data_IF_066960716694
#
_entry.id   IF_066960716694
#
_cell.length_a   1.000
_cell.length_b   1.000
_cell.length_c   1.000
_cell.angle_alpha   90.00
_cell.angle_beta   90.00
_cell.angle_gamma   90.00
#
_symmetry.space_group_name_H-M   'P 1'
#
loop_
_entity.id
_entity.type
_entity.pdbx_description
1 polymer ?
#
# COMPACT_ATOMS: atom_id res chain seq x y z
N UNK A 1 -14.53 -8.62 15.02
CA UNK A 1 -13.96 -6.90 15.19
C UNK A 1 -13.32 -6.98 13.69
N UNK A 2 -13.81 -5.36 13.52
CA UNK A 2 -13.12 -4.79 12.18
C UNK A 2 -11.99 -4.28 12.93
N UNK A 3 -10.90 -4.65 12.16
CA UNK A 3 -9.63 -4.74 12.53
C UNK A 3 -9.40 -3.83 11.58
N UNK A 4 -9.34 -2.47 12.49
CA UNK A 4 -8.50 -0.98 12.17
C UNK A 4 -7.08 -1.50 10.91
N UNK A 5 -7.17 -0.21 9.98
CA UNK A 5 -6.12 -0.36 9.13
C UNK A 5 -5.01 -0.13 9.83
N UNK A 6 -4.62 0.87 10.44
CA UNK A 6 -3.42 1.07 11.38
C UNK A 6 -3.13 -0.30 12.31
N UNK A 7 -3.80 -1.02 12.84
CA UNK A 7 -3.00 -2.79 13.52
C UNK A 7 -2.58 -3.38 12.23
N UNK A 8 -3.05 -3.08 10.63
CA UNK A 8 -2.33 -4.28 9.61
C UNK A 8 -1.14 -3.89 9.46
N UNK A 9 -0.99 -2.43 9.57
CA UNK A 9 0.17 -1.52 8.96
C UNK A 9 1.21 -1.68 9.78
N UNK A 10 1.00 -2.11 11.32
CA UNK A 10 2.04 -2.01 12.56
C UNK A 10 2.51 -3.47 12.13
N UNK A 11 1.79 -4.48 11.76
CA UNK A 11 2.44 -5.70 11.34
C UNK A 11 3.52 -5.88 10.01
N UNK A 12 3.68 -4.92 9.45
CA UNK A 12 4.84 -4.30 8.39
C UNK A 12 6.23 -4.23 8.95
N UNK A 13 7.07 -5.17 8.64
CA UNK A 13 8.49 -5.14 9.43
C UNK A 13 9.38 -4.07 8.64
N UNK A 14 9.62 -3.48 9.53
CA UNK A 14 10.77 -2.24 9.05
C UNK A 14 11.90 -2.21 8.58
N UNK A 15 11.98 -2.21 7.35
CA UNK A 15 13.51 -2.20 6.50
C UNK A 15 15.03 -1.13 7.03
N UNK A 16 14.21 -0.74 8.42
CA UNK A 16 15.16 0.94 8.29
C UNK A 16 16.24 0.39 9.28
N UNK A 17 17.36 0.60 9.40
CA UNK A 17 18.07 0.30 10.62
C UNK A 17 17.40 1.47 11.86
N UNK A 18 18.03 0.99 13.12
CA UNK A 18 16.92 1.58 14.30
C UNK A 18 17.40 3.42 14.22
N UNK A 19 18.88 3.42 14.47
CA UNK A 19 19.15 5.27 14.11
C UNK A 19 18.35 6.05 13.24
N UNK A 20 17.79 5.16 12.56
CA UNK A 20 17.45 5.92 11.28
C UNK A 20 15.42 5.78 11.03
N UNK A 21 14.93 5.81 12.21
CA UNK A 21 13.44 5.66 12.60
C UNK A 21 12.77 7.33 13.61
N UNK A 22 12.76 8.44 12.36
CA UNK A 22 12.20 9.17 13.27
C UNK A 22 10.99 9.46 13.29
N UNK A 23 10.29 9.13 11.98
CA UNK A 23 8.87 8.89 11.88
C UNK A 23 8.97 7.23 11.82
N UNK A 24 7.71 6.75 12.41
CA UNK A 24 7.21 5.60 12.52
C UNK A 24 7.03 4.82 11.35
N UNK A 25 7.05 3.70 10.99
CA UNK A 25 6.93 3.12 9.12
C UNK A 25 5.19 2.89 9.17
N UNK A 26 4.53 3.01 10.01
CA UNK A 26 2.91 2.80 10.32
C UNK A 26 2.20 4.20 9.92
N UNK A 27 3.37 5.59 9.90
CA UNK A 27 2.78 6.90 10.19
C UNK A 27 3.02 7.40 8.26
N UNK A 28 4.18 6.79 7.69
CA UNK A 28 5.09 6.94 6.67
C UNK A 28 3.36 6.24 5.80
N UNK A 29 3.36 4.78 6.17
CA UNK A 29 2.24 3.99 5.12
C UNK A 29 1.09 4.29 5.19
N UNK A 30 0.17 4.91 6.57
CA UNK A 30 -1.15 5.91 6.51
C UNK A 30 -0.95 6.66 5.85
N UNK A 31 0.43 7.78 6.00
CA UNK A 31 -0.12 8.82 5.14
C UNK A 31 0.23 8.45 3.62
N UNK A 32 1.02 7.49 2.95
CA UNK A 32 1.12 7.54 1.52
C UNK A 32 -0.26 6.85 1.02
N UNK A 33 -0.61 5.98 1.87
CA UNK A 33 -2.32 5.57 1.31
C UNK A 33 -3.30 6.33 1.53
N UNK A 34 -3.24 7.18 2.10
CA UNK A 34 -4.30 8.50 2.69
C UNK A 34 -4.04 9.44 0.74
N UNK A 35 -2.97 10.10 1.10
CA UNK A 35 -2.74 10.47 -0.36
C UNK A 35 -2.56 10.18 -1.32
N UNK A 36 -2.26 9.04 -1.87
CA UNK A 36 -2.34 7.97 -3.12
C UNK A 36 -4.12 8.06 -3.62
N UNK A 37 -4.82 7.59 -2.53
CA UNK A 37 -6.04 7.27 -2.77
C UNK A 37 -6.94 8.92 -2.74
N UNK A 38 -6.54 9.81 -2.15
CA UNK A 38 -6.50 11.43 -2.24
C UNK A 38 -6.60 11.94 -4.04
N UNK A 39 -5.46 11.30 -4.61
CA UNK A 39 -5.50 11.79 -6.11
C UNK A 39 -3.76 11.97 -5.99
N UNK A 40 -3.01 11.59 -4.92
CA UNK A 40 -1.60 12.50 -5.03
C UNK A 40 -1.00 11.62 -6.32
N UNK A 41 0.03 12.04 -7.51
CA UNK A 41 0.65 11.20 -8.18
C UNK A 41 2.07 10.36 -7.84
N UNK A 42 2.92 11.82 -6.92
CA UNK A 42 4.09 11.66 -6.49
C UNK A 42 4.38 11.91 -5.06
N UNK A 43 5.72 12.21 -4.85
CA UNK A 43 6.50 11.91 -3.34
C UNK A 43 5.89 13.79 -3.06
N UNK A 44 5.74 14.52 -3.69
CA UNK A 44 5.73 15.89 -3.62
C UNK A 44 4.27 15.69 -3.00
N UNK A 45 3.35 15.79 -3.78
CA UNK A 45 1.85 15.61 -3.54
C UNK A 45 1.19 14.77 -2.31
N UNK A 46 2.63 13.77 -2.27
CA UNK A 46 2.16 13.30 -0.62
C UNK A 46 2.39 14.12 0.42
N UNK A 47 3.62 14.32 0.67
CA UNK A 47 4.49 15.36 1.43
C UNK A 47 3.67 16.95 1.40
N UNK A 48 3.10 17.18 1.06
CA UNK A 48 2.02 18.18 0.44
C UNK A 48 1.04 17.99 1.38
N UNK A 49 -0.15 16.78 0.91
CA UNK A 49 -1.13 16.40 1.26
C UNK A 49 -1.11 16.14 2.72
N UNK A 50 0.47 15.67 3.02
CA UNK A 50 0.67 15.06 4.68
C UNK A 50 0.47 16.43 5.51
N UNK A 51 1.12 17.56 4.72
CA UNK A 51 1.32 18.63 5.80
C UNK A 51 -0.25 19.75 5.68
N UNK A 52 -0.62 19.57 4.80
CA UNK A 52 -2.24 20.07 5.02
C UNK A 52 -3.46 19.25 5.16
N UNK A 53 -3.42 18.04 5.86
CA UNK A 53 -3.68 17.13 6.64
C UNK A 53 -3.48 16.47 7.89
N UNK A 54 -2.64 16.98 8.17
CA UNK A 54 -1.77 16.87 9.24
C UNK A 54 -2.79 16.28 10.43
N UNK A 55 -3.73 17.51 10.98
CA UNK A 55 -4.49 17.55 12.12
C UNK A 55 -5.43 16.41 12.07
N UNK A 56 -5.95 16.18 10.94
CA UNK A 56 -6.60 15.15 10.19
C UNK A 56 -6.05 13.58 10.51
N UNK A 57 -4.67 13.54 9.81
CA UNK A 57 -3.83 12.71 10.05
C UNK A 57 -3.84 12.21 11.52
N UNK A 58 -3.40 13.15 12.46
CA UNK A 58 -3.22 12.58 13.64
C UNK A 58 -4.54 11.90 14.52
N UNK A 59 -5.86 12.04 13.98
CA UNK A 59 -6.66 11.33 14.75
C UNK A 59 -6.87 9.30 14.17
N UNK A 60 -5.72 9.24 13.93
CA UNK A 60 -5.49 7.87 13.32
C UNK A 60 -3.86 7.23 14.25
N UNK A 61 -2.95 8.50 14.22
CA UNK A 61 -1.35 7.91 14.51
C UNK A 61 -1.25 9.39 15.27
N UNK A 62 -0.01 9.48 16.05
CA UNK A 62 0.35 10.44 16.80
C UNK A 62 1.06 11.59 15.52
N UNK A 63 1.81 11.55 14.44
CA UNK A 63 2.66 12.25 14.19
C UNK A 63 3.54 13.37 14.80
N UNK A 64 4.42 12.88 16.05
CA UNK A 64 5.23 13.57 16.94
C UNK A 64 6.03 14.59 15.98
N UNK A 65 6.25 13.58 14.82
CA UNK A 65 7.83 14.50 14.23
C UNK A 65 7.34 14.91 12.82
N UNK A 66 5.83 15.36 12.54
CA UNK A 66 5.51 15.88 11.73
C UNK A 66 4.95 15.34 10.43
N UNK A 67 5.37 15.62 9.69
CA UNK A 67 5.49 14.74 8.19
C UNK A 67 6.67 14.69 7.60
N UNK A 68 7.55 13.31 7.16
CA UNK A 68 8.40 13.16 6.64
C UNK A 68 8.65 14.27 5.28
N UNK A 69 9.86 14.54 4.80
CA UNK A 69 10.17 15.12 3.58
C UNK A 69 9.47 14.19 2.44
N UNK A 70 9.49 14.74 0.90
CA UNK A 70 9.44 13.55 0.15
C UNK A 70 10.65 12.58 -0.12
N UNK A 71 11.79 13.21 -0.23
CA UNK A 71 13.18 12.09 -0.11
C UNK A 71 13.00 10.90 0.99
N UNK A 72 12.52 11.48 2.23
CA UNK A 72 12.55 10.78 3.16
C UNK A 72 11.21 9.47 2.94
N UNK A 73 9.83 9.51 2.69
CA UNK A 73 9.41 8.76 2.04
C UNK A 73 9.65 7.94 1.25
N UNK A 74 10.48 8.70 0.10
CA UNK A 74 10.68 7.87 -1.40
C UNK A 74 11.95 6.51 -0.79
N UNK A 75 12.69 6.74 0.36
CA UNK A 75 13.75 6.12 0.77
C UNK A 75 13.02 5.23 1.68
N UNK A 76 12.50 4.98 2.16
CA UNK A 76 11.72 4.28 3.07
C UNK A 76 10.63 3.68 2.05
N UNK A 77 9.96 4.32 1.02
CA UNK A 77 9.10 3.08 0.38
C UNK A 77 9.94 2.46 -0.81
N UNK A 78 11.17 3.05 -0.78
CA UNK A 78 12.06 1.96 -2.04
C UNK A 78 12.98 0.84 -1.32
N UNK A 79 12.86 1.08 0.11
CA UNK A 79 13.08 0.31 0.89
C UNK A 79 12.07 -0.90 1.70
N UNK A 80 11.12 -0.64 1.27
CA UNK A 80 10.49 -1.84 1.75
C UNK A 80 10.08 -3.11 1.02
N UNK A 81 9.85 -4.10 1.45
CA UNK A 81 9.58 -5.03 0.87
C UNK A 81 7.80 -5.40 -0.05
N UNK A 82 8.30 -5.27 -1.19
CA UNK A 82 6.71 -5.46 -2.05
C UNK A 82 5.80 -6.43 -1.72
N UNK A 83 6.79 -7.46 -1.52
CA UNK A 83 5.41 -8.60 -1.11
C UNK A 83 5.36 -8.59 0.30
N UNK A 84 6.02 -8.09 0.57
CA UNK A 84 5.76 -8.24 2.31
C UNK A 84 4.84 -7.10 2.81
N UNK A 85 4.31 -5.89 2.02
CA UNK A 85 3.39 -4.71 1.89
C UNK A 85 2.42 -5.44 0.86
N UNK A 86 2.58 -6.29 0.11
CA UNK A 86 1.13 -6.48 -0.54
C UNK A 86 0.36 -7.47 -0.21
N UNK A 87 1.25 -8.69 1.39
CA UNK A 87 0.69 -9.54 1.91
C UNK A 87 0.01 -9.09 3.33
N UNK A 88 0.36 -8.16 3.81
CA UNK A 88 -0.22 -6.74 4.40
C UNK A 88 -1.69 -6.31 3.57
N UNK A 89 -2.03 -5.87 2.40
CA UNK A 89 -2.96 -5.71 2.10
C UNK A 89 -3.68 -6.38 1.63
N UNK A 90 -3.35 -8.15 1.26
CA UNK A 90 -4.31 -9.18 1.55
C UNK A 90 -4.67 -9.52 2.37
N UNK A 91 -3.66 -9.95 3.28
CA UNK A 91 -4.64 -10.05 4.77
C UNK A 91 -5.63 -9.43 5.27
N UNK A 92 -5.51 -8.17 5.48
CA UNK A 92 -6.69 -6.92 5.40
C UNK A 92 -8.11 -7.37 4.49
N UNK A 93 -7.49 -7.60 2.79
CA UNK A 93 -8.96 -7.48 2.07
C UNK A 93 -9.20 -9.08 2.94
N UNK A 94 -8.91 -10.21 3.00
CA UNK A 94 -9.80 -11.41 3.28
C UNK A 94 -10.40 -11.28 4.63
N UNK A 95 -9.80 -10.33 5.50
CA UNK A 95 -10.53 -9.81 6.68
C UNK A 95 -11.69 -9.59 7.02
N UNK A 96 -11.68 -9.00 5.59
CA UNK A 96 -12.91 -8.14 5.09
C UNK A 96 -13.90 -9.10 4.75
N UNK A 97 -13.66 -9.88 3.52
CA UNK A 97 -14.01 -10.79 2.43
C UNK A 97 -14.87 -12.32 3.75
N UNK A 98 -14.20 -12.31 4.73
CA UNK A 98 -14.49 -13.39 5.70
C UNK A 98 -15.80 -12.79 6.46
N UNK A 99 -16.26 -12.04 6.34
CA UNK A 99 -18.03 -11.14 6.81
C UNK A 99 -19.04 -11.35 5.56
N UNK A 100 -18.24 -12.08 4.42
CA UNK A 100 -19.32 -11.92 3.56
C UNK A 100 -19.92 -12.82 2.89
N UNK A 101 -19.76 -14.22 3.97
CA UNK A 101 -20.22 -15.62 3.28
C UNK A 101 -20.29 -15.87 1.65
N UNK A 102 -19.58 -16.28 1.14
CA UNK A 102 -19.73 -16.68 -0.15
C UNK A 102 -19.65 -15.54 -1.10
N UNK A 103 -19.33 -14.29 -0.96
CA UNK A 103 -19.29 -13.50 -2.52
C UNK A 103 -18.82 -13.95 -3.68
N UNK A 104 -19.13 -13.61 -4.74
CA UNK A 104 -19.12 -14.04 -6.03
C UNK A 104 -17.58 -12.86 -6.46
N UNK A 105 -16.43 -14.11 -6.59
CA UNK A 105 -15.04 -13.41 -6.89
C UNK A 105 -14.85 -13.45 -8.67
N UNK A 106 -14.86 -11.70 -9.56
CA UNK A 106 -14.34 -12.06 -10.71
C UNK A 106 -12.78 -11.92 -10.51
N UNK A 107 -12.78 -12.95 -11.73
CA UNK A 107 -11.03 -13.37 -12.04
C UNK A 107 -10.78 -12.66 -13.26
N UNK A 108 -10.07 -11.16 -13.63
CA UNK A 108 -9.40 -11.07 -15.16
C UNK A 108 -7.80 -11.32 -15.00
N UNK A 109 -7.51 -11.16 -16.32
CA UNK A 109 -6.52 -10.79 -16.77
C UNK A 109 -5.80 -9.62 -17.62
N UNK A 110 -5.01 -8.80 -17.37
CA UNK A 110 -4.72 -7.85 -18.21
C UNK A 110 -2.99 -8.15 -18.40
N UNK A 111 -2.52 -7.85 -19.71
CA UNK A 111 -1.35 -7.69 -20.58
C UNK A 111 -0.68 -6.24 -20.31
N UNK A 112 0.40 -6.03 -19.56
CA UNK A 112 0.75 -4.56 -19.05
C UNK A 112 1.51 -4.22 -20.51
N UNK A 113 1.31 -3.02 -20.99
CA UNK A 113 1.84 -2.80 -22.49
C UNK A 113 3.04 -2.39 -22.40
N UNK A 114 3.86 -2.71 -23.60
CA UNK A 114 4.93 -2.88 -23.68
C UNK A 114 5.69 -3.25 -22.35
N UNK A 115 5.39 -4.53 -21.86
CA UNK A 115 6.69 -5.29 -20.50
C UNK A 115 6.99 -5.70 -21.15
N UNK A 116 7.12 -6.25 -22.45
CA UNK A 116 7.56 -7.56 -23.36
C UNK A 116 9.18 -6.85 -23.31
N UNK A 117 10.11 -7.82 -22.78
CA UNK A 117 11.93 -7.50 -23.27
C UNK A 117 12.01 -8.84 -24.03
N UNK A 118 12.61 -8.35 -25.49
CA UNK A 118 13.42 -9.00 -26.16
C UNK A 118 15.09 -9.21 -25.79
N UNK A 119 15.39 -8.24 -25.39
CA UNK A 119 16.71 -8.52 -25.23
C UNK A 119 17.12 -9.43 -24.13
N UNK A 120 16.18 -9.42 -22.70
CA UNK A 120 16.63 -10.25 -21.81
C UNK A 120 15.68 -11.33 -22.04
N UNK A 121 14.87 -12.10 -23.31
CA UNK A 121 14.37 -13.22 -23.23
C UNK A 121 12.72 -13.17 -22.56
N UNK A 122 12.52 -12.45 -21.70
CA UNK A 122 11.36 -11.93 -21.02
C UNK A 122 10.23 -11.86 -21.68
N UNK A 123 9.18 -12.89 -21.33
CA UNK A 123 7.60 -12.17 -21.84
C UNK A 123 6.92 -11.25 -21.63
N UNK A 124 6.33 -10.31 -22.26
CA UNK A 124 5.49 -9.59 -21.60
C UNK A 124 4.67 -10.12 -19.83
N UNK A 125 4.51 -8.92 -19.91
CA UNK A 125 3.70 -9.34 -18.15
C UNK A 125 2.40 -9.49 -17.73
N UNK A 126 2.23 -10.22 -17.80
CA UNK A 126 0.93 -10.77 -17.66
C UNK A 126 0.21 -10.48 -16.29
N UNK A 127 -0.88 -10.17 -15.57
CA UNK A 127 -1.32 -9.98 -14.67
C UNK A 127 -3.03 -10.19 -13.97
N UNK A 128 -3.18 -11.02 -13.43
CA UNK A 128 -3.93 -11.79 -12.84
C UNK A 128 -4.23 -10.91 -11.63
N UNK A 129 -6.28 -10.51 -11.61
CA UNK A 129 -6.08 -10.22 -10.07
C UNK A 129 -7.64 -10.88 -9.63
N UNK A 130 -8.20 -11.20 -8.57
CA UNK A 130 -9.16 -11.60 -8.25
C UNK A 130 -9.81 -9.72 -7.26
N UNK A 131 -11.11 -10.03 -8.04
CA UNK A 131 -11.89 -9.08 -7.67
C UNK A 131 -13.13 -9.38 -6.43
N UNK A 132 -13.60 -9.08 -5.41
CA UNK A 132 -14.66 -8.90 -4.58
C UNK A 132 -15.62 -7.78 -5.27
N UNK A 133 -16.81 -7.63 -5.63
CA UNK A 133 -17.42 -7.04 -6.40
C UNK A 133 -18.75 -6.36 -5.45
N UNK A 134 -19.14 -7.43 -4.21
CA UNK A 134 -19.71 -6.40 -3.25
C UNK A 134 -18.70 -5.57 -2.79
N UNK A 135 -17.66 -5.73 -1.95
CA UNK A 135 -16.72 -5.59 -1.04
C UNK A 135 -15.83 -4.48 -1.67
N UNK A 136 -16.08 -4.40 -2.98
CA UNK A 136 -15.29 -3.64 -4.23
C UNK A 136 -13.60 -3.38 -3.87
N UNK A 137 -13.40 -4.61 -3.28
CA UNK A 137 -11.97 -5.34 -3.25
C UNK A 137 -11.07 -6.22 -3.70
N UNK A 138 -9.89 -5.59 -4.20
CA UNK A 138 -9.06 -6.82 -5.15
C UNK A 138 -8.36 -7.54 -3.73
N UNK A 139 -8.94 -9.02 -3.74
CA UNK A 139 -8.61 -10.38 -2.81
C UNK A 139 -6.81 -11.01 -3.24
N UNK A 140 -6.68 -10.40 -4.15
CA UNK A 140 -5.47 -10.88 -4.62
C UNK A 140 -4.65 -10.52 -6.12
N UNK A 141 -3.28 -10.84 -6.47
CA UNK A 141 -3.24 -10.31 -7.74
C UNK A 141 -1.93 -10.80 -7.92
N UNK A 142 -1.34 -11.52 -9.26
CA UNK A 142 -0.37 -12.38 -10.10
C UNK A 142 0.19 -11.69 -10.86
N UNK A 143 1.62 -11.44 -10.70
CA UNK A 143 2.19 -10.70 -11.84
C UNK A 143 2.82 -12.20 -12.40
N UNK A 144 3.01 -12.29 -13.74
CA UNK A 144 3.57 -13.61 -14.79
C UNK A 144 4.82 -12.81 -15.81
#
# INVERSE_FOLDING_TARGET
>A
MCSDLVSHLSKVEDPRWDKNKLYPLDEILLLCICAIISGAEGWKDIAEFGRNKLNWLRKFLKFRNGIPSEDCIAWVMAKLSPKAFQKCFVDRAQSIAELTDGEVVNIDGKTLRRSYDRRNNRSAIHMVSAWASTNLISLGQVAT
#
